data_IF_075039179300
#
_entry.id   IF_075039179300
#
_cell.length_a   1.000
_cell.length_b   1.000
_cell.length_c   1.000
_cell.angle_alpha   90.00
_cell.angle_beta   90.00
_cell.angle_gamma   90.00
#
_symmetry.space_group_name_H-M   'P 1'
#
loop_
_entity.id
_entity.type
_entity.pdbx_description
1 polymer ?
#
# COMPACT_ATOMS: atom_id res chain seq x y z
N UNK A 1 6.21 32.13 9.43
CA UNK A 1 6.50 30.55 8.90
C UNK A 1 8.21 30.10 9.05
N UNK A 2 8.49 30.99 8.91
CA UNK A 2 10.51 30.59 8.51
C UNK A 2 11.06 30.17 9.78
N UNK A 3 10.61 30.24 11.07
CA UNK A 3 11.44 29.78 12.22
C UNK A 3 10.65 28.68 12.14
N UNK A 4 9.37 28.12 12.04
CA UNK A 4 9.01 26.52 12.09
C UNK A 4 9.47 25.74 11.09
N UNK A 5 10.11 25.90 9.56
CA UNK A 5 10.53 25.46 9.45
C UNK A 5 12.06 24.78 9.43
N UNK A 6 12.85 26.15 10.42
CA UNK A 6 13.85 26.12 10.39
C UNK A 6 13.87 24.56 11.60
N UNK A 7 13.19 25.26 12.73
CA UNK A 7 13.43 24.16 13.34
C UNK A 7 12.73 22.87 13.08
N UNK A 8 11.91 22.96 12.07
CA UNK A 8 11.77 21.08 11.50
C UNK A 8 13.56 20.54 10.98
N UNK A 9 13.86 21.49 10.06
CA UNK A 9 15.24 20.79 9.56
C UNK A 9 16.05 20.89 10.82
N UNK A 10 15.62 21.46 11.76
CA UNK A 10 17.01 20.75 12.69
C UNK A 10 16.83 19.68 13.58
N UNK A 11 15.28 19.54 13.84
CA UNK A 11 14.78 18.41 14.23
C UNK A 11 14.79 16.90 13.38
N UNK A 12 14.80 17.35 11.88
CA UNK A 12 15.29 16.05 11.04
C UNK A 12 16.04 15.96 10.76
N UNK A 13 17.16 16.58 10.82
CA UNK A 13 18.85 16.70 10.86
C UNK A 13 19.45 15.70 12.06
N UNK A 14 18.71 16.05 13.42
CA UNK A 14 19.27 15.39 14.58
C UNK A 14 18.29 14.03 14.88
N UNK A 15 17.25 13.50 14.24
CA UNK A 15 16.77 12.62 14.15
C UNK A 15 17.04 11.51 13.30
N UNK A 16 17.16 10.20 13.72
CA UNK A 16 17.13 9.34 12.63
C UNK A 16 16.12 8.82 11.80
N UNK A 17 14.85 8.93 12.92
CA UNK A 17 13.35 8.47 12.38
C UNK A 17 13.05 10.08 11.68
N UNK A 18 11.77 9.62 11.17
CA UNK A 18 10.81 10.93 10.41
C UNK A 18 10.27 11.81 11.79
N UNK A 19 10.52 12.92 11.52
CA UNK A 19 9.74 13.66 12.70
C UNK A 19 8.43 13.88 12.42
N UNK A 20 7.63 14.48 13.44
CA UNK A 20 6.72 14.72 13.08
C UNK A 20 6.18 16.22 12.38
N UNK A 21 5.92 16.43 11.13
CA UNK A 21 5.98 17.76 10.43
C UNK A 21 4.86 18.73 10.79
N UNK A 22 5.41 20.09 10.87
CA UNK A 22 4.83 21.17 11.76
C UNK A 22 3.55 21.75 10.66
N UNK A 23 3.42 21.24 9.66
CA UNK A 23 2.20 21.15 8.36
C UNK A 23 2.16 19.80 7.92
N UNK A 24 0.76 19.67 7.19
CA UNK A 24 0.28 18.14 6.94
C UNK A 24 0.91 18.13 5.42
N UNK A 25 1.19 18.87 4.76
CA UNK A 25 1.63 19.11 3.70
C UNK A 25 2.46 20.16 3.30
N UNK A 26 3.18 19.88 2.03
CA UNK A 26 4.09 20.99 1.66
C UNK A 26 3.19 22.11 0.92
N UNK A 27 2.07 21.67 -0.16
CA UNK A 27 1.37 22.80 -0.01
C UNK A 27 0.66 23.51 0.91
N UNK A 28 0.47 23.44 2.00
CA UNK A 28 0.31 24.11 2.92
C UNK A 28 1.26 25.37 3.54
N UNK A 29 2.63 24.86 3.19
CA UNK A 29 4.05 26.09 3.56
C UNK A 29 3.82 26.59 2.66
N UNK A 30 3.20 26.13 0.89
CA UNK A 30 3.67 27.60 -0.07
C UNK A 30 2.15 28.28 0.15
N UNK A 31 1.09 28.31 0.61
CA UNK A 31 0.02 29.44 1.00
C UNK A 31 0.28 30.01 2.38
N UNK A 32 1.13 29.24 3.42
CA UNK A 32 1.09 30.44 4.25
C UNK A 32 1.98 31.31 3.64
N UNK A 33 2.99 30.84 3.13
CA UNK A 33 4.35 31.62 2.38
C UNK A 33 3.80 32.98 1.90
N UNK A 34 2.65 32.44 0.78
CA UNK A 34 1.94 33.41 -0.03
C UNK A 34 1.37 34.26 0.78
N UNK A 35 0.68 34.26 1.51
CA UNK A 35 0.04 34.87 2.38
C UNK A 35 0.69 36.05 3.28
N UNK A 36 2.23 34.80 3.70
CA UNK A 36 2.60 35.56 4.66
C UNK A 36 3.69 37.24 3.53
N UNK A 37 4.02 36.88 2.23
CA UNK A 37 4.38 37.89 1.83
C UNK A 37 3.46 38.54 0.95
N UNK A 38 2.23 38.27 0.81
CA UNK A 38 1.03 40.03 0.56
C UNK A 38 1.01 40.70 1.47
N UNK A 39 1.17 40.11 3.09
CA UNK A 39 1.00 40.94 4.03
C UNK A 39 2.42 41.78 4.25
N UNK A 40 3.75 41.43 3.92
CA UNK A 40 4.75 42.00 3.98
C UNK A 40 5.27 43.06 3.19
N UNK A 41 5.98 44.38 3.61
CA UNK A 41 5.84 45.75 2.65
C UNK A 41 7.83 45.77 2.45
N UNK A 42 7.89 44.39 1.94
CA UNK A 42 9.87 44.01 1.58
C UNK A 42 9.74 44.72 0.78
N UNK A 43 11.22 44.96 0.54
CA UNK A 43 11.72 45.38 -1.20
C UNK A 43 11.68 44.42 -1.52
N UNK A 44 11.49 44.30 -3.50
CA UNK A 44 11.58 42.98 -3.87
C UNK A 44 12.60 42.14 -4.07
N UNK A 45 14.05 42.73 -3.85
CA UNK A 45 14.91 42.58 -4.16
C UNK A 45 15.32 41.60 -2.23
N UNK A 46 14.83 41.32 -1.40
CA UNK A 46 14.74 41.00 0.14
C UNK A 46 13.41 39.95 -0.22
N UNK A 47 12.65 39.78 -0.74
CA UNK A 47 11.57 38.86 -0.97
C UNK A 47 12.20 37.97 -1.90
N UNK A 48 12.93 38.32 -2.85
CA UNK A 48 13.68 37.42 -3.53
C UNK A 48 14.57 36.56 -3.16
N UNK A 49 15.48 36.95 -1.98
CA UNK A 49 16.25 36.16 -1.05
C UNK A 49 15.24 35.75 -0.35
N UNK A 50 14.33 35.99 0.42
CA UNK A 50 13.75 35.47 0.86
C UNK A 50 12.71 33.90 0.59
N UNK A 51 12.39 34.24 -0.47
CA UNK A 51 12.03 32.88 -1.85
C UNK A 51 12.99 31.87 -1.55
N UNK A 52 14.03 32.42 -2.16
CA UNK A 52 15.26 31.60 -2.36
C UNK A 52 15.86 30.62 -1.43
N UNK A 53 15.42 31.51 0.09
CA UNK A 53 16.10 30.45 1.05
C UNK A 53 15.19 29.47 1.58
N UNK A 54 13.83 29.89 1.30
CA UNK A 54 12.64 28.78 2.14
C UNK A 54 12.72 27.92 1.04
N UNK A 55 12.78 28.28 -0.24
CA UNK A 55 12.81 26.92 -1.60
C UNK A 55 13.98 25.99 -0.81
N UNK A 56 15.23 26.55 -0.81
CA UNK A 56 16.45 26.04 -0.32
C UNK A 56 16.33 24.88 0.91
N UNK A 57 15.58 25.79 1.86
CA UNK A 57 15.10 25.12 2.75
C UNK A 57 14.15 23.73 3.15
N UNK A 58 13.59 24.28 2.32
CA UNK A 58 11.98 23.25 2.14
C UNK A 58 12.99 21.73 0.90
N UNK A 59 13.53 22.17 0.29
CA UNK A 59 14.32 21.01 -0.58
C UNK A 59 15.23 20.17 0.39
N UNK A 60 16.23 20.83 1.14
CA UNK A 60 17.16 20.10 2.28
C UNK A 60 15.93 19.10 3.33
N UNK A 61 14.97 19.90 3.73
CA UNK A 61 13.95 19.15 4.66
C UNK A 61 13.10 17.56 3.18
N UNK A 62 12.81 17.23 2.17
CA UNK A 62 12.54 16.62 1.07
C UNK A 62 13.04 15.69 0.99
N UNK A 63 14.61 16.25 0.65
CA UNK A 63 15.70 15.17 0.40
C UNK A 63 16.15 14.42 1.65
N UNK A 64 16.30 15.33 2.84
CA UNK A 64 16.53 14.10 4.11
C UNK A 64 15.78 13.13 4.45
N UNK A 65 14.34 13.60 3.98
CA UNK A 65 12.65 12.83 4.60
C UNK A 65 13.04 11.75 3.59
N UNK A 66 12.98 12.02 2.64
CA UNK A 66 12.58 10.95 1.30
C UNK A 66 13.76 9.84 1.59
N UNK A 67 15.52 10.20 1.80
CA UNK A 67 16.52 9.36 2.39
C UNK A 67 15.81 8.25 3.53
N UNK A 68 15.55 9.79 4.21
CA UNK A 68 14.55 8.24 5.88
C UNK A 68 13.58 7.29 5.47
N UNK A 69 13.04 7.94 4.33
CA UNK A 69 11.29 7.04 4.01
C UNK A 69 11.89 5.36 3.36
N UNK A 70 13.04 5.88 2.49
CA UNK A 70 13.97 4.72 1.14
C UNK A 70 14.61 4.16 2.45
N UNK A 71 15.06 4.48 3.43
CA UNK A 71 15.76 3.42 4.66
C UNK A 71 14.72 2.80 4.90
N UNK A 72 13.28 3.42 5.86
CA UNK A 72 13.09 2.31 6.79
C UNK A 72 12.13 1.47 6.02
N UNK A 73 11.45 1.81 4.40
CA UNK A 73 10.99 0.92 3.77
C UNK A 73 12.24 -0.50 3.06
N UNK A 74 13.72 0.18 2.97
CA UNK A 74 14.69 -0.95 2.58
C UNK A 74 14.44 -1.74 4.01
N UNK A 75 14.40 -1.01 5.33
CA UNK A 75 14.57 -2.39 6.42
C UNK A 75 13.31 -2.84 6.86
N UNK A 76 12.52 -3.06 5.53
CA UNK A 76 11.09 -3.44 5.81
C UNK A 76 10.12 -2.67 7.01
N UNK A 77 10.23 -1.26 7.09
CA UNK A 77 9.32 -1.05 7.82
C UNK A 77 8.54 -0.21 7.48
N UNK A 78 7.75 0.28 7.87
CA UNK A 78 6.19 1.08 7.61
C UNK A 78 6.70 2.96 8.31
N UNK A 79 7.21 3.52 7.21
CA UNK A 79 7.18 4.95 7.93
C UNK A 79 6.13 5.60 8.35
N UNK A 80 6.36 6.33 9.32
CA UNK A 80 5.49 7.10 10.00
C UNK A 80 5.40 8.47 9.84
N UNK A 81 4.64 9.31 10.40
CA UNK A 81 5.26 10.88 10.41
C UNK A 81 5.14 11.60 8.99
N UNK A 82 4.69 10.85 7.83
CA UNK A 82 4.63 11.57 6.76
C UNK A 82 3.67 12.58 6.06
N UNK A 83 4.29 13.48 5.35
CA UNK A 83 3.46 14.59 4.65
C UNK A 83 2.49 13.95 3.88
N UNK A 84 1.19 14.65 3.05
CA UNK A 84 0.05 14.32 2.03
C UNK A 84 0.97 13.48 1.27
N UNK A 85 1.76 14.74 1.12
CA UNK A 85 2.65 14.33 -0.75
C UNK A 85 3.51 13.19 -0.84
N UNK A 86 4.24 13.20 0.47
CA UNK A 86 4.93 11.42 0.65
C UNK A 86 4.56 10.10 0.92
N UNK A 87 3.27 10.64 1.41
CA UNK A 87 2.17 9.21 1.45
C UNK A 87 1.69 9.13 -0.11
N UNK A 88 1.05 10.51 -0.83
CA UNK A 88 1.32 9.74 -2.11
C UNK A 88 2.38 9.14 -2.76
N UNK A 89 3.42 9.74 -3.09
CA UNK A 89 4.83 9.14 -3.40
C UNK A 89 5.01 7.79 -3.44
N UNK A 90 4.73 7.72 -1.79
CA UNK A 90 5.18 5.65 -1.56
C UNK A 90 4.27 5.32 -1.26
N UNK A 91 3.06 5.06 -1.58
CA UNK A 91 1.67 4.77 -1.49
C UNK A 91 2.27 3.59 -2.80
N UNK A 92 2.43 3.66 -3.73
CA UNK A 92 2.27 2.46 -4.39
C UNK A 92 3.46 1.51 -4.26
N UNK A 93 4.64 1.91 -3.59
CA UNK A 93 6.10 0.43 -3.49
C UNK A 93 5.46 -0.15 -1.95
N UNK A 94 4.63 0.94 -1.39
CA UNK A 94 3.66 0.17 0.08
C UNK A 94 2.61 -0.76 -0.51
N UNK A 95 2.30 -0.48 -1.44
CA UNK A 95 1.07 -1.91 -2.21
C UNK A 95 1.80 -2.70 -2.84
N UNK A 96 2.95 -2.42 -3.35
CA UNK A 96 3.68 -3.53 -4.28
C UNK A 96 3.85 -4.29 -2.95
N UNK A 97 5.01 -3.63 -2.03
CA UNK A 97 5.03 -4.79 -0.99
C UNK A 97 3.89 -5.24 0.27
N UNK A 98 3.03 -4.81 0.26
CA UNK A 98 1.90 -5.40 0.50
C UNK A 98 0.98 -6.38 -0.53
N UNK A 99 1.34 -6.44 -1.35
CA UNK A 99 0.62 -7.56 -2.56
C UNK A 99 1.58 -8.57 -1.70
N UNK A 100 0.87 -9.30 -1.29
CA UNK A 100 1.04 -11.05 -1.22
C UNK A 100 0.56 -11.13 -2.56
N UNK A 101 1.40 -12.01 -3.28
CA UNK A 101 0.25 -13.14 -3.70
C UNK A 101 -0.90 -13.89 -2.73
N UNK A 102 -1.80 -13.90 -3.36
CA UNK A 102 -2.95 -14.21 -2.45
C UNK A 102 -2.08 -15.80 -2.50
N UNK A 103 -1.52 -15.98 -1.31
CA UNK A 103 -1.56 -17.90 -1.19
C UNK A 103 -2.97 -18.01 -1.28
N UNK A 104 -3.18 -18.25 -2.44
CA UNK A 104 -4.08 -19.35 -2.69
C UNK A 104 -3.63 -20.26 -1.32
N UNK A 105 -4.59 -20.56 -0.42
CA UNK A 105 -3.96 -21.60 0.56
C UNK A 105 -4.20 -23.06 -0.55
N UNK A 106 -3.03 -23.64 -0.41
CA UNK A 106 -2.91 -24.91 -1.66
C UNK A 106 -4.08 -25.95 -0.82
N UNK A 107 -4.78 -25.21 -1.71
CA UNK A 107 -6.40 -26.11 -1.58
C UNK A 107 -5.74 -27.32 -2.29
N UNK A 108 -5.51 -28.30 -1.59
CA UNK A 108 -5.18 -29.97 -2.18
C UNK A 108 -6.78 -29.58 -3.13
N UNK A 109 -6.54 -29.74 -4.69
CA UNK A 109 -7.49 -29.67 -5.86
C UNK A 109 -7.06 -31.42 -5.79
N UNK A 110 -8.53 -32.22 -5.55
CA UNK A 110 -8.50 -34.05 -5.65
C UNK A 110 -9.30 -33.94 -7.38
N UNK A 111 -8.70 -35.59 -7.78
CA UNK A 111 -9.52 -35.41 -8.97
C UNK A 111 -10.51 -36.16 -9.10
N UNK A 112 -12.10 -36.30 -8.84
CA UNK A 112 -13.13 -37.36 -8.41
C UNK A 112 -13.77 -38.00 -9.38
N UNK A 113 -14.09 -39.19 -9.74
CA UNK A 113 -14.86 -39.73 -10.39
C UNK A 113 -16.37 -39.85 -10.25
N UNK A 114 -17.08 -39.18 -10.91
CA UNK A 114 -18.66 -39.43 -10.01
C UNK A 114 -19.27 -40.47 -10.42
N UNK A 115 -20.00 -41.41 -9.57
CA UNK A 115 -20.72 -42.86 -9.76
C UNK A 115 -22.23 -42.67 -10.32
N UNK A 116 -22.66 -41.46 -10.23
CA UNK A 116 -23.68 -41.08 -10.78
C UNK A 116 -24.50 -39.54 -11.07
N UNK A 117 -24.92 -39.66 -12.18
CA UNK A 117 -25.66 -38.18 -12.90
C UNK A 117 -25.83 -36.80 -11.61
N UNK A 118 -25.17 -35.85 -11.29
CA UNK A 118 -24.95 -34.84 -10.43
C UNK A 118 -25.03 -33.31 -11.17
N UNK A 119 -26.60 -32.87 -10.94
CA UNK A 119 -26.58 -31.09 -11.68
C UNK A 119 -25.44 -30.65 -10.79
N UNK A 120 -25.21 -29.24 -11.43
CA UNK A 120 -24.08 -28.37 -11.64
C UNK A 120 -23.98 -28.44 -9.93
N UNK A 121 -22.51 -28.10 -9.40
CA UNK A 121 -22.18 -28.07 -8.59
C UNK A 121 -21.45 -26.63 -7.95
N UNK A 122 -21.80 -25.69 -7.32
CA UNK A 122 -21.31 -24.61 -6.69
C UNK A 122 -20.00 -24.72 -5.64
N UNK A 123 -18.78 -24.59 -6.12
CA UNK A 123 -17.62 -24.72 -4.99
C UNK A 123 -17.64 -23.51 -4.26
N UNK A 124 -16.50 -24.29 -3.33
CA UNK A 124 -16.29 -23.15 -2.33
C UNK A 124 -15.48 -21.69 -2.52
N UNK A 125 -15.41 -21.74 -3.90
CA UNK A 125 -14.81 -20.58 -4.86
C UNK A 125 -16.14 -19.72 -5.67
N UNK A 126 -17.42 -20.48 -5.48
CA UNK A 126 -18.50 -19.60 -6.34
C UNK A 126 -18.58 -20.34 -7.38
N UNK A 127 -17.86 -20.85 -7.86
CA UNK A 127 -17.68 -21.17 -9.21
C UNK A 127 -18.58 -22.70 -9.04
N UNK A 128 -19.56 -22.48 -10.43
CA UNK A 128 -20.66 -23.43 -10.76
C UNK A 128 -19.67 -24.47 -11.72
N UNK A 129 -19.70 -25.37 -11.62
CA UNK A 129 -18.77 -26.65 -12.40
C UNK A 129 -20.17 -28.26 -12.72
N UNK A 130 -20.21 -28.50 -13.72
CA UNK A 130 -20.99 -29.34 -14.24
C UNK A 130 -21.96 -28.64 -14.97
N UNK A 131 -22.97 -29.98 -15.40
CA UNK A 131 -23.39 -30.68 -14.81
C UNK A 131 -23.07 -31.94 -14.89
N UNK A 132 -22.48 -33.40 -14.18
CA UNK A 132 -21.44 -33.98 -14.37
C UNK A 132 -22.64 -35.90 -14.56
N UNK A 133 -22.12 -36.41 -15.37
CA UNK A 133 -23.11 -37.82 -15.84
C UNK A 133 -22.11 -38.78 -15.11
N UNK A 134 -22.69 -40.13 -14.85
CA UNK A 134 -21.61 -41.06 -14.45
C UNK A 134 -21.00 -41.60 -15.36
N UNK A 135 -19.60 -41.64 -14.57
CA UNK A 135 -17.85 -42.12 -15.13
C UNK A 135 -17.17 -40.41 -15.31
N UNK A 136 -17.89 -39.57 -15.38
CA UNK A 136 -17.01 -38.22 -15.45
C UNK A 136 -15.88 -37.70 -14.11
N UNK A 137 -15.20 -37.25 -15.03
CA UNK A 137 -13.86 -36.76 -14.01
C UNK A 137 -13.95 -35.40 -14.08
N UNK A 138 -13.84 -34.87 -12.63
CA UNK A 138 -14.02 -33.24 -12.38
C UNK A 138 -12.71 -33.38 -11.25
N UNK A 139 -12.16 -32.07 -11.47
CA UNK A 139 -10.76 -31.71 -10.40
C UNK A 139 -11.95 -30.74 -9.80
N UNK A 140 -11.86 -30.82 -8.08
CA UNK A 140 -12.75 -30.33 -7.06
C UNK A 140 -11.65 -29.94 -5.82
N UNK A 141 -11.69 -28.77 -5.29
CA UNK A 141 -10.98 -28.61 -3.72
C UNK A 141 -11.22 -29.89 -2.78
N UNK A 142 -10.23 -30.57 -2.57
CA UNK A 142 -10.87 -31.62 -1.31
C UNK A 142 -11.58 -31.84 -0.34
N UNK A 143 -12.04 -30.59 -0.11
CA UNK A 143 -13.35 -29.94 0.78
C UNK A 143 -14.64 -30.94 0.18
N UNK A 144 -14.97 -29.90 -1.05
CA UNK A 144 -16.23 -30.10 -1.54
C UNK A 144 -15.83 -31.61 -2.46
N UNK A 145 -14.87 -32.35 -2.69
CA UNK A 145 -14.34 -33.87 -2.71
C UNK A 145 -14.86 -34.81 -1.38
N UNK A 146 -14.39 -34.45 -0.34
CA UNK A 146 -14.93 -35.37 0.91
C UNK A 146 -16.28 -35.00 0.84
N UNK A 147 -17.22 -34.00 0.83
CA UNK A 147 -18.69 -34.43 0.71
C UNK A 147 -19.63 -35.06 0.13
N UNK A 148 -18.79 -34.84 -1.22
CA UNK A 148 -19.52 -35.70 -2.40
C UNK A 148 -19.66 -37.25 -1.57
N UNK A 149 -17.83 -37.57 -1.49
CA UNK A 149 -17.62 -38.50 -0.95
C UNK A 149 -18.23 -39.17 -0.06
N UNK A 150 -18.50 -38.86 0.89
CA UNK A 150 -19.40 -39.27 2.08
C UNK A 150 -20.65 -39.45 1.60
N UNK A 151 -21.22 -38.45 0.73
CA UNK A 151 -22.82 -38.51 0.05
C UNK A 151 -22.85 -39.93 -0.89
N UNK A 152 -22.03 -40.30 -1.19
CA UNK A 152 -21.83 -41.73 -1.97
C UNK A 152 -21.88 -41.13 -3.30
N UNK A 153 -21.71 -40.17 -4.14
CA UNK A 153 -22.02 -39.17 -5.07
C UNK A 153 -20.54 -39.46 -6.44
N UNK A 154 -19.72 -39.45 -5.77
CA UNK A 154 -18.23 -39.14 -6.29
C UNK A 154 -17.36 -40.28 -5.31
N UNK A 155 -16.25 -40.55 -5.89
CA UNK A 155 -15.29 -41.15 -4.98
C UNK A 155 -13.60 -40.80 -6.02
N UNK A 156 -13.08 -40.46 -5.47
CA UNK A 156 -11.35 -40.12 -5.41
C UNK A 156 -10.80 -41.27 -6.77
N UNK A 157 -10.57 -40.52 -7.55
CA UNK A 157 -9.83 -41.43 -8.65
C UNK A 157 -8.18 -41.29 -8.22
N UNK A 158 -7.79 -42.44 -8.10
CA UNK A 158 -6.56 -42.76 -8.17
C UNK A 158 -5.35 -42.20 -8.52
#
# INVERSE_FOLDING_TARGET
MIEKLRLWLTAEVNSRLLTEPPYSSYAEVAERFIKELQNSPLPQSLQDKVKDHIISTLLAIVDLRIKKILWELSQGRTPSNMTAEEERLIGPLLKIRQASPQRKKSQNYVVVQFLVSHPAIVTEEFIQIGPFAKGDLAKLPARDAKDLEERGVAKRFP
#
